data_IF_622457962716
#
_entry.id   IF_622457962716
#
_cell.length_a   1.000
_cell.length_b   1.000
_cell.length_c   1.000
_cell.angle_alpha   90.00
_cell.angle_beta   90.00
_cell.angle_gamma   90.00
#
_symmetry.space_group_name_H-M   'P 1'
#
loop_
_entity.id
_entity.type
_entity.pdbx_description
1 polymer ?
#
# COMPACT_ATOMS: atom_id res chain seq x y z
N UNK A 1 -48.74 1.49 9.78
CA UNK A 1 -48.00 1.73 8.24
C UNK A 1 -47.12 3.05 7.87
N UNK A 2 -47.73 3.91 8.92
CA UNK A 2 -47.41 4.96 8.74
C UNK A 2 -45.74 5.29 9.65
N UNK A 3 -45.58 4.66 10.62
CA UNK A 3 -44.28 4.24 11.35
C UNK A 3 -43.22 3.92 10.50
N UNK A 4 -43.93 2.90 9.98
CA UNK A 4 -43.24 1.81 9.21
C UNK A 4 -42.13 2.92 7.73
N UNK A 5 -42.96 3.93 7.06
CA UNK A 5 -42.65 4.99 6.26
C UNK A 5 -41.47 5.86 7.17
N UNK A 6 -41.55 6.34 8.21
CA UNK A 6 -41.11 7.15 8.65
C UNK A 6 -39.64 6.81 9.10
N UNK A 7 -39.60 5.02 9.53
CA UNK A 7 -38.29 4.65 9.60
C UNK A 7 -37.22 4.67 8.41
N UNK A 8 -38.02 4.24 7.20
CA UNK A 8 -37.35 3.42 5.91
C UNK A 8 -36.95 5.20 5.47
N UNK A 9 -37.68 5.97 5.99
CA UNK A 9 -37.29 7.69 4.93
C UNK A 9 -36.00 8.02 5.88
N UNK A 10 -35.77 8.11 7.14
CA UNK A 10 -34.49 8.29 8.43
C UNK A 10 -33.49 7.36 7.95
N UNK A 11 -33.99 6.22 7.40
CA UNK A 11 -32.61 5.69 6.87
C UNK A 11 -31.99 5.76 5.62
N UNK A 12 -32.75 6.26 4.94
CA UNK A 12 -32.32 7.11 3.45
C UNK A 12 -31.90 8.14 3.99
N UNK A 13 -32.44 8.90 4.33
CA UNK A 13 -31.78 10.33 4.48
C UNK A 13 -30.31 10.07 5.56
N UNK A 14 -30.00 9.05 6.27
CA UNK A 14 -28.58 9.07 7.13
C UNK A 14 -27.70 8.40 6.03
N UNK A 15 -28.81 7.30 5.53
CA UNK A 15 -27.47 7.08 4.31
C UNK A 15 -26.87 7.71 2.95
N UNK A 16 -27.87 8.54 2.78
CA UNK A 16 -27.70 9.72 2.00
C UNK A 16 -26.55 10.35 2.15
N UNK A 17 -26.82 11.04 3.71
CA UNK A 17 -25.46 11.79 4.26
C UNK A 17 -24.58 11.30 4.27
N UNK A 18 -24.24 9.99 4.97
CA UNK A 18 -23.55 9.51 5.00
C UNK A 18 -21.94 9.07 4.20
N UNK A 19 -23.20 8.91 2.80
CA UNK A 19 -22.41 9.28 1.46
C UNK A 19 -21.32 10.31 1.04
N UNK A 20 -22.66 11.52 1.36
CA UNK A 20 -22.36 12.27 0.93
C UNK A 20 -20.55 13.12 2.14
N UNK A 21 -20.50 12.78 3.18
CA UNK A 21 -20.03 12.75 4.06
C UNK A 21 -18.49 12.53 3.21
N UNK A 22 -18.61 11.28 3.18
CA UNK A 22 -17.58 10.44 2.73
C UNK A 22 -16.85 10.69 1.36
N UNK A 23 -17.81 11.56 0.62
CA UNK A 23 -17.46 11.97 -1.18
C UNK A 23 -16.64 13.36 -0.66
N UNK A 24 -17.21 13.91 0.30
CA UNK A 24 -16.75 15.51 0.84
C UNK A 24 -15.12 15.07 1.30
N UNK A 25 -14.85 13.73 1.91
CA UNK A 25 -13.47 13.94 2.60
C UNK A 25 -12.84 13.38 1.45
N UNK A 26 -12.74 12.52 0.62
CA UNK A 26 -12.01 12.14 -0.41
C UNK A 26 -11.68 13.01 -1.66
N UNK A 27 -12.57 14.58 -1.49
CA UNK A 27 -12.27 15.41 -2.49
C UNK A 27 -11.02 16.22 -1.27
N UNK A 28 -11.33 16.19 -0.37
CA UNK A 28 -10.34 17.52 0.03
C UNK A 28 -8.77 16.79 0.28
N UNK A 29 -7.83 17.53 -0.41
CA UNK A 29 -6.13 17.63 -0.78
C UNK A 29 -5.53 17.47 0.62
N UNK A 30 -4.66 16.12 0.61
CA UNK A 30 -4.30 15.86 1.99
C UNK A 30 -2.85 16.94 1.74
N UNK A 31 -2.54 17.62 2.99
CA UNK A 31 -1.36 18.38 3.62
C UNK A 31 0.06 17.55 2.68
N UNK A 32 1.22 18.26 2.71
CA UNK A 32 2.19 17.56 2.50
C UNK A 32 2.47 16.64 3.38
N UNK A 33 2.73 17.58 4.63
CA UNK A 33 3.58 16.83 6.07
C UNK A 33 2.50 15.59 6.68
N UNK A 34 1.08 15.44 5.73
CA UNK A 34 1.05 13.97 6.12
C UNK A 34 1.43 12.76 5.38
N UNK A 35 2.51 12.97 4.51
CA UNK A 35 3.05 11.79 3.74
C UNK A 35 4.12 11.13 5.04
N UNK A 36 3.85 10.25 4.83
CA UNK A 36 4.60 9.39 5.94
C UNK A 36 6.54 8.46 5.70
N UNK A 37 6.52 9.36 4.16
CA UNK A 37 8.00 8.97 3.86
C UNK A 37 9.17 9.97 4.80
N UNK A 38 8.87 9.82 6.20
CA UNK A 38 9.94 10.43 6.72
C UNK A 38 10.86 9.37 7.17
N UNK A 39 12.54 9.95 6.92
CA UNK A 39 13.41 8.66 7.01
C UNK A 39 14.28 8.33 5.32
N UNK A 40 13.47 8.81 4.34
CA UNK A 40 13.67 8.84 2.88
C UNK A 40 14.36 9.83 2.14
N UNK A 41 15.82 9.91 2.24
CA UNK A 41 16.08 11.18 1.69
C UNK A 41 16.68 11.17 0.08
N UNK A 42 16.65 12.16 -0.39
CA UNK A 42 16.74 12.26 -2.07
C UNK A 42 17.67 11.51 -2.49
N UNK A 43 19.06 11.12 -1.59
CA UNK A 43 20.14 10.19 -1.79
C UNK A 43 19.29 8.82 -1.76
N UNK A 44 18.31 8.48 -1.11
CA UNK A 44 17.52 7.25 -1.28
C UNK A 44 16.77 7.00 -2.49
N UNK A 45 16.12 8.12 -2.81
CA UNK A 45 15.51 7.56 -4.14
C UNK A 45 16.07 7.57 -5.30
N UNK A 46 17.48 7.95 -5.38
CA UNK A 46 18.08 7.32 -6.16
C UNK A 46 18.44 5.61 -6.85
N UNK A 47 18.38 4.71 -4.98
CA UNK A 47 18.55 3.52 -4.57
C UNK A 47 17.20 3.10 -5.82
N UNK A 48 16.17 3.36 -6.09
CA UNK A 48 14.84 2.89 -6.33
C UNK A 48 15.12 2.69 -7.91
N UNK A 49 15.56 3.28 -8.30
CA UNK A 49 15.94 2.67 -9.88
C UNK A 49 17.02 1.43 -10.13
N UNK A 50 18.02 0.69 -8.94
CA UNK A 50 19.00 0.13 -8.94
C UNK A 50 17.48 -1.13 -7.99
N UNK A 51 16.56 -0.77 -7.38
CA UNK A 51 16.21 -1.95 -6.92
C UNK A 51 14.87 -2.58 -8.15
N UNK A 52 14.44 -1.08 -8.90
CA UNK A 52 13.30 -1.97 -9.96
C UNK A 52 14.51 -2.79 -10.72
N UNK A 53 15.81 -2.44 -10.80
CA UNK A 53 16.04 -3.14 -11.66
C UNK A 53 16.44 -4.63 -11.20
N UNK A 54 16.43 -4.52 -10.04
CA UNK A 54 16.93 -6.09 -9.40
C UNK A 54 15.70 -6.95 -9.08
N UNK A 55 14.49 -6.77 -8.50
CA UNK A 55 13.50 -6.99 -8.26
C UNK A 55 12.39 -6.77 -9.12
N UNK A 56 12.27 -6.28 -9.73
CA UNK A 56 11.06 -5.30 -10.59
C UNK A 56 11.20 -6.69 -11.88
N UNK A 57 10.07 -7.20 -12.48
CA UNK A 57 9.82 -7.60 -13.55
C UNK A 57 9.52 -7.11 -14.77
N UNK A 58 10.65 -6.92 -15.67
CA UNK A 58 10.66 -5.88 -16.55
C UNK A 58 9.28 -6.60 -17.61
N UNK A 59 8.52 -5.63 -18.01
CA UNK A 59 7.56 -6.15 -19.14
C UNK A 59 6.90 -4.47 -19.60
N UNK A 60 8.03 -4.38 -21.05
CA UNK A 60 7.60 -2.64 -21.59
C UNK A 60 5.89 -3.03 -22.39
N UNK A 61 5.04 -1.96 -22.10
CA UNK A 61 4.15 -1.37 -22.58
C UNK A 61 3.74 0.05 -22.97
N UNK A 62 2.69 0.59 -23.69
CA UNK A 62 2.48 2.06 -23.71
C UNK A 62 1.48 2.15 -23.36
N UNK A 63 1.08 3.03 -21.98
CA UNK A 63 -0.37 2.95 -21.37
C UNK A 63 -0.68 3.77 -22.12
N UNK A 64 -2.25 3.68 -22.39
CA UNK A 64 -3.71 4.63 -22.86
C UNK A 64 -3.26 6.10 -22.52
N UNK A 65 -3.39 6.85 -23.20
CA UNK A 65 -3.89 8.30 -22.70
C UNK A 65 -4.49 8.84 -22.10
N UNK A 66 -5.78 7.86 -21.88
CA UNK A 66 -7.02 8.18 -21.02
C UNK A 66 -6.53 8.01 -19.70
N UNK A 67 -5.70 6.81 -19.22
CA UNK A 67 -4.81 6.86 -17.80
C UNK A 67 -4.02 8.36 -17.11
N UNK A 68 -4.87 8.70 -16.93
CA UNK A 68 -3.94 10.19 -16.13
C UNK A 68 -3.53 9.62 -14.13
N UNK A 69 -2.38 9.47 -14.78
CA UNK A 69 -1.49 9.58 -13.69
C UNK A 69 -0.16 10.44 -13.45
N UNK A 70 0.81 10.21 -12.29
CA UNK A 70 1.63 11.36 -12.19
C UNK A 70 2.62 11.03 -13.23
N UNK A 71 3.67 11.48 -14.04
CA UNK A 71 4.89 11.31 -14.90
C UNK A 71 5.64 9.95 -14.68
N UNK A 72 6.47 10.34 -13.09
CA UNK A 72 7.21 9.41 -12.49
C UNK A 72 6.82 7.68 -12.06
N UNK A 73 5.14 7.86 -12.02
CA UNK A 73 4.17 6.51 -11.62
C UNK A 73 4.04 6.27 -13.21
N UNK A 74 3.93 6.80 -14.19
CA UNK A 74 3.60 6.58 -15.83
C UNK A 74 5.23 5.54 -15.94
N UNK A 75 6.06 6.46 -15.88
CA UNK A 75 7.75 5.69 -16.33
C UNK A 75 8.12 4.08 -15.61
N UNK A 76 7.46 3.98 -14.36
CA UNK A 76 7.70 2.77 -13.62
C UNK A 76 6.26 1.68 -14.29
N UNK A 77 5.45 1.69 -14.61
CA UNK A 77 4.18 1.81 -14.78
C UNK A 77 4.60 0.75 -16.47
N UNK A 78 5.05 2.15 -17.12
CA UNK A 78 5.03 1.92 -18.90
C UNK A 78 7.07 0.27 -18.58
N UNK A 79 7.39 0.29 -17.92
CA UNK A 79 8.36 -0.18 -18.12
C UNK A 79 8.58 -1.71 -17.00
N UNK A 80 7.62 -1.83 -15.90
CA UNK A 80 7.80 -3.13 -15.08
C UNK A 80 6.35 -3.17 -14.92
N UNK A 81 6.14 -4.65 -14.92
CA UNK A 81 4.56 -5.46 -14.62
C UNK A 81 4.51 -5.15 -13.19
N UNK A 82 5.41 -5.95 -12.22
CA UNK A 82 5.71 -6.04 -10.64
C UNK A 82 6.52 -5.45 -10.06
N UNK A 83 6.59 -5.48 -8.95
CA UNK A 83 8.14 -5.18 -8.23
C UNK A 83 7.42 -5.82 -6.87
N UNK A 84 7.70 -7.37 -6.66
CA UNK A 84 7.99 -7.95 -5.00
C UNK A 84 9.07 -8.38 -4.68
N UNK A 85 9.35 -7.43 -3.34
CA UNK A 85 10.94 -7.86 -2.65
C UNK A 85 10.37 -9.51 -1.78
N UNK A 86 9.77 -10.03 -1.66
CA UNK A 86 9.27 -11.36 -1.34
C UNK A 86 8.41 -11.98 -1.80
N UNK A 87 7.85 -13.63 -1.28
CA UNK A 87 6.89 -14.31 -2.46
C UNK A 87 5.76 -14.05 -1.67
N UNK A 88 5.30 -13.27 -0.86
CA UNK A 88 4.08 -13.24 -0.39
C UNK A 88 3.43 -11.60 -0.72
N UNK A 89 4.52 -10.75 -1.00
CA UNK A 89 3.82 -9.37 -1.08
C UNK A 89 4.07 -8.42 -2.46
N UNK A 90 2.89 -8.40 -2.91
CA UNK A 90 2.80 -7.32 -4.38
C UNK A 90 3.09 -6.00 -4.42
N UNK A 91 4.09 -5.54 -3.56
CA UNK A 91 4.83 -3.71 -3.33
C UNK A 91 4.06 -3.30 -4.38
N UNK A 92 4.65 -3.54 -5.73
CA UNK A 92 3.64 -2.60 -6.95
C UNK A 92 3.26 -3.60 -7.78
N UNK A 93 2.01 -3.85 -8.73
CA UNK A 93 1.34 -4.44 -9.61
C UNK A 93 0.61 -3.49 -10.71
N UNK A 94 0.76 -3.40 -12.12
CA UNK A 94 -0.03 -2.94 -12.54
C UNK A 94 -1.38 -3.20 -13.33
N UNK A 95 -1.35 -4.60 -13.21
CA UNK A 95 -2.77 -5.15 -13.34
C UNK A 95 -4.06 -4.48 -13.18
N UNK A 96 -4.29 -3.89 -12.07
CA UNK A 96 -5.34 -3.33 -11.36
C UNK A 96 -5.57 -1.81 -12.19
N UNK A 97 -4.03 -1.19 -12.35
CA UNK A 97 -4.64 -0.01 -13.06
C UNK A 97 -4.94 0.00 -14.95
N UNK A 98 -4.08 -1.00 -15.19
CA UNK A 98 -4.73 -1.44 -16.79
C UNK A 98 -6.22 -1.85 -16.86
N UNK A 99 -6.99 -2.85 -15.95
CA UNK A 99 -8.22 -3.04 -16.11
C UNK A 99 -9.07 -2.17 -15.16
N UNK A 100 -8.63 -0.65 -14.60
CA UNK A 100 -9.46 0.24 -15.12
C UNK A 100 -10.79 0.03 -13.67
N UNK A 101 -10.59 -1.22 -12.95
CA UNK A 101 -11.57 -1.33 -11.97
C UNK A 101 -11.72 -0.73 -11.13
N UNK A 102 -13.13 0.60 -11.07
CA UNK A 102 -13.32 1.09 -9.96
C UNK A 102 -14.14 0.22 -8.99
N UNK A 103 -13.21 -0.69 -8.59
CA UNK A 103 -13.87 -1.45 -7.09
C UNK A 103 -15.01 -1.00 -6.37
N UNK A 104 -14.84 0.45 -5.49
CA UNK A 104 -16.07 1.05 -5.15
C UNK A 104 -16.06 2.72 -4.99
N UNK A 105 -17.39 3.12 -5.01
CA UNK A 105 -17.66 4.46 -4.89
C UNK A 105 -16.77 5.52 -4.66
N UNK A 106 -16.61 5.14 -2.96
CA UNK A 106 -14.97 5.81 -2.55
C UNK A 106 -13.74 5.89 -3.16
N UNK A 107 -13.50 4.98 -3.45
CA UNK A 107 -11.96 4.90 -4.64
C UNK A 107 -12.62 5.70 -5.96
N UNK A 108 -13.33 6.16 -6.67
CA UNK A 108 -13.27 6.88 -7.92
C UNK A 108 -12.40 7.83 -7.42
N UNK A 109 -11.37 8.42 -8.71
CA UNK A 109 -10.58 9.02 -8.46
C UNK A 109 -9.24 8.35 -8.20
N UNK A 110 -8.80 6.86 -7.98
CA UNK A 110 -7.55 5.93 -7.68
C UNK A 110 -7.38 5.37 -8.54
N UNK A 111 -6.59 4.93 -8.71
CA UNK A 111 -6.03 3.50 -9.28
C UNK A 111 -5.33 2.70 -7.99
N UNK A 112 -6.03 1.36 -8.09
CA UNK A 112 -4.71 0.57 -7.30
C UNK A 112 -3.37 0.36 -7.89
N UNK A 113 -2.08 0.46 -7.22
CA UNK A 113 -0.49 -0.45 -7.51
C UNK A 113 0.01 -0.88 -6.87
N UNK A 114 -0.79 -1.64 -6.04
CA UNK A 114 0.01 -3.09 -5.28
C UNK A 114 -0.67 -2.94 -3.78
N UNK A 115 -0.05 -4.05 -2.86
CA UNK A 115 -0.71 -4.36 -1.60
C UNK A 115 0.59 -5.05 -0.73
N UNK A 116 0.32 -4.95 0.06
CA UNK A 116 1.54 -6.00 0.90
C UNK A 116 1.23 -7.59 1.47
N UNK A 117 0.02 -8.00 0.54
CA UNK A 117 -0.28 -9.17 0.53
C UNK A 117 -1.18 -9.59 2.16
N UNK A 118 -1.63 -8.41 2.91
CA UNK A 118 -2.43 -8.46 4.13
C UNK A 118 -3.76 -7.50 3.64
N UNK A 119 -3.51 -6.50 4.60
CA UNK A 119 -4.45 -5.71 4.51
C UNK A 119 -4.47 -4.37 4.04
N UNK A 120 -3.02 -3.99 3.55
CA UNK A 120 -3.07 -2.67 3.32
C UNK A 120 -2.91 -2.87 1.83
N UNK A 121 -3.41 -2.17 1.22
CA UNK A 121 -3.35 -1.80 -0.68
C UNK A 121 -2.77 -0.72 -0.63
N UNK A 122 -2.60 -0.36 -1.68
CA UNK A 122 -1.74 1.18 -2.29
C UNK A 122 -2.32 1.35 -3.42
N UNK A 123 -2.30 3.06 -3.94
CA UNK A 123 -3.22 3.72 -4.62
C UNK A 123 -2.31 4.86 -5.24
N UNK A 124 -2.50 5.39 -6.22
CA UNK A 124 -2.21 6.55 -7.02
C UNK A 124 -3.50 7.27 -7.62
N UNK A 125 -3.53 8.24 -7.13
CA UNK A 125 -4.82 9.29 -7.90
C UNK A 125 -4.69 9.71 -9.22
N UNK A 126 -5.97 9.68 -9.87
CA UNK A 126 -6.27 9.82 -11.33
C UNK A 126 -6.25 11.25 -11.86
N UNK A 127 -4.58 11.62 -11.37
CA UNK A 127 -4.19 12.63 -11.58
C UNK A 127 -2.79 13.01 -12.46
N UNK A 128 -2.04 14.15 -12.60
CA UNK A 128 -0.49 14.31 -13.60
C UNK A 128 -0.12 15.29 -12.18
N UNK A 129 -0.90 16.03 -10.98
CA UNK A 129 -0.05 16.71 -10.89
C UNK A 129 -0.17 16.24 -8.97
N UNK A 130 -0.18 15.00 -8.79
CA UNK A 130 -0.46 14.53 -7.47
C UNK A 130 0.01 13.33 -7.35
N UNK A 131 1.36 13.51 -7.27
CA UNK A 131 3.01 12.38 -6.89
C UNK A 131 2.97 11.43 -5.95
N UNK A 132 1.43 11.96 -5.13
CA UNK A 132 1.91 10.71 -3.82
C UNK A 132 1.44 9.28 -4.13
N UNK A 133 1.78 8.79 -3.09
CA UNK A 133 1.14 7.52 -3.60
C UNK A 133 0.65 7.12 -2.14
N UNK A 134 -0.75 6.47 -2.10
CA UNK A 134 -1.54 6.26 -0.57
C UNK A 134 -1.43 4.84 -0.73
N UNK A 135 -1.81 4.88 0.98
CA UNK A 135 -2.32 3.41 1.52
C UNK A 135 -3.23 3.28 2.05
N UNK A 136 -4.32 2.32 1.75
CA UNK A 136 -5.46 1.95 2.72
C UNK A 136 -5.39 0.78 3.52
N UNK A 137 -5.76 1.04 4.77
CA UNK A 137 -5.61 -0.19 5.62
C UNK A 137 -7.29 -0.16 6.00
N UNK A 138 -7.65 -1.73 5.45
CA UNK A 138 -8.71 -2.43 5.48
C UNK A 138 -9.63 -2.12 6.74
N UNK A 139 -8.85 -2.07 8.37
CA UNK A 139 -9.09 -2.60 9.47
C UNK A 139 -9.08 -1.28 9.98
N UNK A 140 -7.91 0.18 9.43
CA UNK A 140 -7.94 0.90 10.34
C UNK A 140 -8.46 2.77 9.42
N UNK A 141 -8.48 2.49 8.19
CA UNK A 141 -8.70 3.39 7.08
C UNK A 141 -10.09 3.60 7.24
N UNK A 142 -10.62 4.72 6.74
CA UNK A 142 -11.76 4.80 6.26
C UNK A 142 -11.61 5.45 4.42
N UNK A 143 -10.76 5.55 4.09
CA UNK A 143 -9.76 6.09 3.12
C UNK A 143 -8.76 5.76 2.76
N UNK A 144 -7.72 6.23 1.75
CA UNK A 144 -6.76 6.13 1.07
C UNK A 144 -6.11 7.02 1.77
N UNK A 145 -4.90 7.38 2.66
CA UNK A 145 -3.95 8.00 3.63
C UNK A 145 -2.65 8.51 2.54
N UNK A 146 -2.02 9.46 2.50
CA UNK A 146 -1.10 9.95 1.59
C UNK A 146 -0.36 8.80 2.79
N UNK A 147 0.82 7.77 1.70
CA UNK A 147 1.76 6.79 2.57
C UNK A 147 3.18 7.38 2.06
N UNK A 148 3.24 8.01 0.65
CA UNK A 148 5.13 8.41 0.22
C UNK A 148 4.52 9.70 -0.96
N UNK A 149 5.58 10.57 -0.57
CA UNK A 149 5.23 11.41 -1.76
C UNK A 149 5.81 11.67 -3.20
N UNK A 150 5.91 10.45 -3.26
CA UNK A 150 6.13 10.17 -4.61
C UNK A 150 6.75 8.09 -4.65
N UNK A 151 6.61 7.89 -6.31
CA UNK A 151 6.65 6.49 -6.02
C UNK A 151 8.37 6.00 -5.92
N UNK A 152 9.52 6.52 -6.44
CA UNK A 152 10.63 6.25 -6.17
C UNK A 152 10.64 6.79 -4.36
N UNK A 153 10.54 6.85 -3.39
CA UNK A 153 10.42 6.72 -2.13
C UNK A 153 9.50 5.58 -1.50
N UNK A 154 8.28 6.06 -2.27
CA UNK A 154 7.52 4.15 -2.04
C UNK A 154 8.08 3.40 -2.15
N UNK A 155 8.82 2.88 -3.26
CA UNK A 155 9.78 1.89 -3.85
C UNK A 155 10.99 1.42 -2.47
N UNK A 156 11.75 2.52 -2.00
CA UNK A 156 12.64 2.41 -1.04
C UNK A 156 11.67 2.05 0.43
N UNK A 157 10.59 2.72 0.38
CA UNK A 157 9.96 2.48 1.76
C UNK A 157 9.52 1.33 1.84
N UNK A 158 8.89 0.21 0.79
CA UNK A 158 8.93 -1.22 0.83
C UNK A 158 9.73 -1.91 1.20
N UNK A 159 10.97 -1.82 0.12
CA UNK A 159 12.11 -2.31 0.48
C UNK A 159 12.81 -2.45 1.94
N UNK A 160 13.21 -0.93 2.74
CA UNK A 160 13.06 -1.24 3.89
C UNK A 160 12.09 -1.74 5.00
N UNK A 161 10.71 -1.54 4.74
CA UNK A 161 9.96 -2.27 5.82
C UNK A 161 10.74 -3.70 5.32
N UNK A 162 10.62 -4.12 4.23
CA UNK A 162 10.68 -5.94 4.15
C UNK A 162 12.27 -5.68 4.99
N UNK A 163 13.41 -5.42 4.56
CA UNK A 163 14.29 -5.32 5.25
C UNK A 163 14.37 -5.41 6.65
N UNK A 164 13.38 -4.89 7.02
CA UNK A 164 13.13 -4.53 8.84
C UNK A 164 12.78 -6.04 9.14
N UNK A 165 11.57 -6.80 8.35
CA UNK A 165 11.18 -7.72 8.72
C UNK A 165 11.54 -8.36 8.30
N UNK A 166 12.45 -8.58 7.82
CA UNK A 166 13.43 -9.87 7.77
C UNK A 166 14.54 -10.54 8.80
N UNK A 167 15.15 -8.95 9.00
CA UNK A 167 15.63 -8.86 10.72
C UNK A 167 15.40 -9.26 11.92
N UNK A 168 13.65 -8.74 11.84
CA UNK A 168 13.18 -9.36 12.89
C UNK A 168 12.98 -10.79 12.90
N UNK A 169 12.89 -11.75 11.91
CA UNK A 169 12.87 -13.07 11.83
C UNK A 169 14.01 -13.70 12.78
N UNK A 170 15.26 -13.20 11.97
CA UNK A 170 16.28 -13.67 12.21
C UNK A 170 16.57 -13.34 13.81
N UNK A 171 15.95 -12.18 14.14
CA UNK A 171 16.12 -12.53 16.13
C UNK A 171 15.28 -13.49 16.80
N UNK A 172 14.08 -13.55 16.02
CA UNK A 172 13.45 -14.48 17.01
C UNK A 172 14.01 -15.74 16.60
N UNK A 173 14.20 -16.04 15.09
CA UNK A 173 14.62 -17.58 15.50
C UNK A 173 16.15 -17.57 15.67
N UNK A 174 17.03 -17.10 16.28
CA UNK A 174 17.54 -17.29 17.32
C UNK A 174 17.62 -17.08 18.94
N UNK A 175 16.45 -16.16 19.15
CA UNK A 175 15.86 -16.51 20.51
C UNK A 175 15.21 -18.07 20.54
N UNK A 176 14.72 -18.31 19.59
CA UNK A 176 14.07 -20.00 19.44
C UNK A 176 15.23 -21.07 19.63
N UNK A 177 16.41 -20.78 19.34
CA UNK A 177 17.12 -21.69 18.82
C UNK A 177 18.26 -21.60 20.48
N UNK A 178 18.39 -20.52 20.83
CA UNK A 178 18.66 -20.17 22.41
C UNK A 178 17.71 -21.16 23.17
N UNK A 179 16.15 -20.68 23.31
CA UNK A 179 15.48 -21.23 24.39
C UNK A 179 15.73 -23.36 23.99
N UNK A 180 15.88 -23.51 22.68
CA UNK A 180 16.04 -25.15 22.73
C UNK A 180 17.04 -25.38 23.15
N UNK A 181 18.27 -25.04 23.24
CA UNK A 181 19.94 -25.33 23.59
C UNK A 181 19.71 -25.69 24.96
N UNK A 182 18.97 -24.59 25.67
CA UNK A 182 18.69 -24.27 27.33
C UNK A 182 17.96 -25.49 27.90
N UNK A 183 16.93 -25.94 27.03
CA UNK A 183 15.89 -26.43 27.41
C UNK A 183 16.98 -28.39 27.62
N UNK A 184 17.37 -28.35 26.03
CA UNK A 184 18.34 -29.51 25.67
C UNK A 184 19.45 -29.85 27.42
N UNK A 185 20.02 -28.95 27.96
CA UNK A 185 20.75 -29.05 28.56
C UNK A 185 20.12 -29.39 30.27
N UNK A 186 18.96 -28.79 30.16
CA UNK A 186 18.19 -29.03 31.46
C UNK A 186 17.73 -30.31 31.43
N UNK A 187 17.44 -30.72 30.47
CA UNK A 187 16.87 -32.18 30.54
C UNK A 187 18.25 -33.18 30.92
N UNK A 188 19.39 -32.70 30.42
CA UNK A 188 20.38 -33.72 30.41
C UNK A 188 21.11 -34.14 31.75
N UNK A 189 20.64 -32.31 32.51
CA UNK A 189 20.93 -32.49 33.92
C UNK A 189 19.62 -33.29 35.07
N UNK A 190 18.86 -33.54 34.57
CA UNK A 190 17.67 -34.12 34.86
C UNK A 190 17.74 -35.45 35.09
N UNK A 191 18.69 -36.31 34.11
CA UNK A 191 18.86 -37.74 34.51
C UNK A 191 19.36 -38.21 35.02
N UNK A 192 18.77 -39.13 36.69
CA UNK A 192 19.82 -39.61 37.35
C UNK A 192 21.15 -40.48 37.02
#
# INVERSE_FOLDING_TARGET
MTTLIIFLIIGIIVDVFIIRMHKKEAEIPYPQEWCFDEGVSSADEARAVDLLRKYGKKDQIVLSQTITIPKDVREVVEQYATLEFDDYTMDYTRKDLLNGEETEECWKGFYCIGGDGGEISFYVRKSIDDEKIYAFDIEGSSRPEPYASNIRRFIVMRYNAWQATLKLLEEEETVRQRKRKTQRQKKKMDIP
#
